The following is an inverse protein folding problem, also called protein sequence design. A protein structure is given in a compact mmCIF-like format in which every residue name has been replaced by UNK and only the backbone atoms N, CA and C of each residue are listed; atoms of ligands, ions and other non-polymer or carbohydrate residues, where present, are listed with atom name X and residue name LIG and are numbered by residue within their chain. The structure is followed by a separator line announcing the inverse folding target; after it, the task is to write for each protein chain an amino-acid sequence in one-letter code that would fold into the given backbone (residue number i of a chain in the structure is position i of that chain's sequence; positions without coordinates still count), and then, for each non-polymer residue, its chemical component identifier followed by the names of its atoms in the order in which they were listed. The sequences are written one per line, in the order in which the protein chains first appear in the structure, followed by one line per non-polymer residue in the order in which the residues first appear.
data_IF_788889296508
#
_entry.id   IF_788889296508
#
_cell.length_a   1.000
_cell.length_b   1.000
_cell.length_c   1.000
_cell.angle_alpha   90.00
_cell.angle_beta   90.00
_cell.angle_gamma   90.00
#
_symmetry.space_group_name_H-M   'P 1'
#
loop_
_entity.id
_entity.type
_entity.pdbx_description
1 polymer ?
#
# COMPACT_ATOMS: atom_id res chain seq x y z
N UNK A 1 -1.50 -17.36 2.42
CA UNK A 1 -0.69 -16.45 2.69
C UNK A 1 -1.24 -14.80 2.53
N UNK A 2 -2.41 -14.22 2.54
CA UNK A 2 -3.12 -12.72 2.70
C UNK A 2 -3.32 -12.47 4.31
N UNK A 3 -3.79 -13.80 4.23
CA UNK A 3 -4.43 -13.81 5.84
C UNK A 3 -3.23 -13.18 6.58
N UNK A 4 -2.54 -13.85 6.72
CA UNK A 4 -1.03 -13.58 7.00
C UNK A 4 -0.53 -11.84 6.56
N UNK A 5 -0.49 -12.08 5.97
CA UNK A 5 0.30 -10.30 5.58
C UNK A 5 -0.87 -9.17 6.28
N UNK A 6 -1.77 -9.25 6.16
CA UNK A 6 -3.09 -8.40 6.72
C UNK A 6 -3.02 -8.43 8.68
N UNK A 7 -2.96 -9.56 8.71
CA UNK A 7 -2.78 -9.70 10.30
C UNK A 7 -1.38 -9.07 10.99
N UNK A 8 -0.01 -9.27 10.06
CA UNK A 8 1.31 -8.93 10.76
C UNK A 8 0.93 -7.39 10.88
N UNK A 9 0.55 -6.66 9.37
CA UNK A 9 -0.03 -5.68 9.72
C UNK A 9 -0.96 -4.56 10.78
N UNK A 10 -2.00 -5.58 11.10
CA UNK A 10 -3.20 -5.16 12.07
C UNK A 10 -2.02 -5.15 13.20
N UNK A 11 -1.31 -6.13 13.90
CA UNK A 11 -0.67 -6.24 15.13
C UNK A 11 0.56 -5.16 15.33
N UNK A 12 1.14 -5.07 14.32
CA UNK A 12 2.77 -4.85 13.74
C UNK A 12 2.75 -3.05 14.69
N UNK A 13 3.49 -2.96 15.81
CA UNK A 13 4.01 -1.38 15.94
C UNK A 13 5.59 -1.47 15.61
N UNK A 14 5.83 -1.75 14.75
CA UNK A 14 7.81 -1.60 14.50
C UNK A 14 7.41 -1.73 12.41
N UNK A 15 7.77 -0.60 12.08
CA UNK A 15 8.13 -0.07 10.80
C UNK A 15 8.43 -1.06 9.91
N UNK A 16 8.75 -1.77 9.89
CA UNK A 16 10.15 -2.83 9.36
C UNK A 16 8.67 -4.52 9.05
N UNK A 17 8.46 -4.45 10.48
CA UNK A 17 7.13 -5.37 10.59
C UNK A 17 5.74 -5.05 9.74
N UNK A 18 5.43 -4.00 9.68
CA UNK A 18 3.94 -3.41 9.13
C UNK A 18 4.60 -3.65 7.17
N UNK A 19 5.96 -3.46 7.01
CA UNK A 19 6.29 -3.27 5.57
C UNK A 19 6.48 -4.43 5.60
N UNK A 20 7.09 -5.26 5.77
CA UNK A 20 6.87 -7.00 5.75
C UNK A 20 5.24 -7.43 5.69
N UNK A 21 4.62 -7.39 6.40
CA UNK A 21 3.23 -7.69 6.14
C UNK A 21 2.54 -7.21 4.50
N UNK A 22 3.07 -6.14 4.24
CA UNK A 22 1.97 -5.71 3.23
C UNK A 22 3.63 -6.15 1.98
N UNK A 23 4.37 -6.54 2.17
CA UNK A 23 5.28 -6.99 0.92
C UNK A 23 4.36 -8.68 0.96
N UNK A 24 3.98 -9.30 2.14
CA UNK A 24 3.64 -10.33 1.97
C UNK A 24 2.33 -10.33 1.49
N UNK A 25 1.19 -9.04 1.54
CA UNK A 25 0.41 -9.38 0.58
C UNK A 25 0.61 -8.86 -0.93
N UNK A 26 1.23 -8.56 -1.33
CA UNK A 26 2.01 -7.92 -2.61
C UNK A 26 2.16 -9.23 -3.39
N UNK A 27 3.14 -9.90 -2.96
CA UNK A 27 3.44 -11.31 -3.17
C UNK A 27 2.54 -12.61 -3.55
N UNK A 28 2.11 -12.40 -2.10
CA UNK A 28 0.92 -13.19 -2.40
C UNK A 28 -0.41 -13.45 -3.81
N UNK A 29 -0.75 -12.10 -4.07
CA UNK A 29 -1.67 -11.86 -4.83
C UNK A 29 -1.19 -12.30 -6.48
N UNK A 30 0.18 -12.20 -6.93
CA UNK A 30 0.59 -11.99 -8.12
C UNK A 30 0.26 -13.81 -9.04
N UNK A 31 0.64 -14.80 -8.25
CA UNK A 31 0.44 -15.89 -8.78
C UNK A 31 -1.00 -16.24 -9.17
N UNK A 32 -2.18 -15.23 -8.34
CA UNK A 32 -3.75 -15.46 -8.32
C UNK A 32 -4.08 -14.75 -9.92
N UNK A 33 -2.67 -13.06 -10.06
CA UNK A 33 -3.36 -12.83 -11.20
C UNK A 33 -2.91 -13.44 -12.29
N UNK A 34 -2.01 -14.35 -12.41
CA UNK A 34 -1.27 -14.91 -13.23
C UNK A 34 -1.65 -16.14 -13.54
N UNK A 35 -2.84 -16.57 -12.77
CA UNK A 35 -3.46 -17.80 -13.09
C UNK A 35 -4.07 -18.13 -14.41
N UNK A 36 -4.73 -17.11 -15.48
CA UNK A 36 -4.46 -17.61 -16.81
C UNK A 36 -3.55 -17.12 -17.51
N UNK A 37 -2.82 -17.55 -17.75
CA UNK A 37 -1.56 -17.82 -19.02
C UNK A 37 -1.95 -17.00 -19.92
N UNK A 38 -2.40 -15.44 -20.17
CA UNK A 38 -3.03 -15.07 -21.02
C UNK A 38 -2.20 -13.57 -20.76
N UNK A 39 -2.09 -13.11 -22.39
CA UNK A 39 -1.22 -11.72 -22.28
C UNK A 39 -1.59 -10.42 -21.67
N UNK A 40 -2.76 -10.19 -21.79
CA UNK A 40 -3.63 -9.38 -20.31
C UNK A 40 -3.12 -9.25 -19.44
N UNK A 41 -3.40 -10.85 -18.91
CA UNK A 41 -3.29 -10.56 -16.81
C UNK A 41 -1.65 -10.86 -16.46
N UNK A 42 -0.83 -11.24 -17.89
CA UNK A 42 0.55 -10.58 -17.72
C UNK A 42 0.92 -9.11 -17.33
N UNK A 43 0.49 -8.40 -18.24
CA UNK A 43 0.30 -6.83 -18.43
C UNK A 43 0.06 -6.94 -17.67
N UNK A 44 -1.09 -6.84 -16.51
CA UNK A 44 -1.71 -6.31 -15.08
C UNK A 44 -1.45 -6.51 -14.59
N UNK A 45 -0.53 -8.20 -14.02
CA UNK A 45 0.30 -8.17 -13.09
C UNK A 45 1.47 -7.58 -12.81
N UNK A 46 2.18 -7.37 -14.19
CA UNK A 46 3.75 -6.94 -14.35
C UNK A 46 3.45 -5.24 -13.75
N UNK A 47 1.99 -4.26 -14.30
CA UNK A 47 1.86 -3.49 -13.61
C UNK A 47 1.64 -2.97 -12.39
N UNK A 48 0.88 -3.52 -11.89
CA UNK A 48 0.55 -4.27 -10.38
C UNK A 48 2.05 -4.26 -9.65
N UNK A 49 2.48 -5.14 -9.80
CA UNK A 49 3.90 -5.48 -9.32
C UNK A 49 4.77 -4.21 -9.07
N UNK A 50 5.14 -3.61 -10.07
CA UNK A 50 5.97 -2.51 -10.25
C UNK A 50 5.53 -1.27 -9.37
N UNK A 51 3.89 -1.22 -9.45
CA UNK A 51 3.36 0.11 -8.56
C UNK A 51 3.27 -0.41 -6.96
N UNK A 52 3.08 -1.69 -6.64
CA UNK A 52 2.88 -1.71 -5.31
C UNK A 52 4.75 -1.95 -5.07
N UNK A 53 5.62 -2.20 -5.96
CA UNK A 53 6.69 -2.42 -5.20
C UNK A 53 7.83 -1.12 -5.73
N UNK A 54 7.16 0.00 -6.11
CA UNK A 54 7.63 1.15 -5.74
C UNK A 54 6.93 2.29 -4.74
N UNK A 55 5.66 1.72 -4.48
CA UNK A 55 4.94 2.25 -3.07
C UNK A 55 5.86 1.59 -2.00
N UNK A 56 6.26 0.60 -1.71
CA UNK A 56 6.74 -0.32 -0.69
C UNK A 56 8.10 0.54 -0.63
N UNK A 57 8.78 0.59 -1.39
CA UNK A 57 9.77 1.21 -1.90
C UNK A 57 10.25 2.63 -0.57
N UNK A 58 8.81 3.34 -1.02
CA UNK A 58 8.88 4.75 -0.73
C UNK A 58 8.17 4.61 0.33
N UNK A 59 7.73 3.95 0.86
CA UNK A 59 7.46 3.56 2.31
C UNK A 59 8.65 3.35 3.01
N UNK A 60 9.64 2.43 2.99
CA UNK A 60 10.56 1.84 3.25
C UNK A 60 11.40 2.93 3.77
N UNK A 61 11.74 4.17 2.59
CA UNK A 61 12.57 5.05 2.64
C UNK A 61 11.84 6.20 3.93
N UNK A 62 10.66 6.39 3.48
CA UNK A 62 10.04 7.23 4.34
C UNK A 62 10.29 6.54 5.79
N UNK A 63 10.07 5.37 6.11
CA UNK A 63 10.41 4.66 7.58
C UNK A 63 12.01 5.09 7.65
N UNK A 64 13.19 4.82 6.93
CA UNK A 64 14.32 5.14 7.84
C UNK A 64 14.73 6.35 7.92
N UNK A 65 14.03 7.14 6.74
CA UNK A 65 14.37 9.05 6.91
C UNK A 65 13.85 9.51 8.40
N UNK A 66 12.47 8.65 8.97
CA UNK A 66 12.06 8.83 10.29
C UNK A 66 12.98 8.29 11.38
N UNK A 67 13.35 7.22 11.18
CA UNK A 67 14.09 6.46 11.56
C UNK A 67 15.51 6.77 12.24
N UNK A 68 16.40 7.82 11.08
CA UNK A 68 17.36 8.24 11.12
C UNK A 68 17.30 9.36 11.97
N UNK A 69 16.43 10.48 11.47
CA UNK A 69 16.00 11.47 12.83
C UNK A 69 15.98 11.47 14.19
N UNK A 70 14.97 10.35 14.41
CA UNK A 70 14.60 10.01 15.69
C UNK A 70 14.89 9.05 16.45
N UNK A 71 15.70 8.35 15.74
CA UNK A 71 16.25 7.12 16.19
C UNK A 71 15.28 5.84 16.67
N UNK A 72 14.03 6.18 16.66
CA UNK A 72 13.23 4.85 16.72
C UNK A 72 12.41 4.35 15.53
N UNK A 73 12.12 3.43 15.45
CA UNK A 73 11.28 2.36 14.42
C UNK A 73 9.88 2.00 14.76
N UNK A 74 9.41 2.73 15.80
CA UNK A 74 7.83 2.37 16.23
C UNK A 74 6.98 3.23 15.16
N UNK A 75 5.94 2.99 15.29
CA UNK A 75 5.09 2.69 13.91
C UNK A 75 4.54 4.73 14.55
N UNK A 76 4.24 4.64 15.82
CA UNK A 76 3.79 5.84 16.37
C UNK A 76 4.41 7.38 16.46
N UNK A 77 6.07 7.02 16.49
CA UNK A 77 6.93 7.63 16.43
C UNK A 77 7.09 8.78 15.03
N UNK A 78 6.01 8.89 14.47
CA UNK A 78 6.02 9.74 13.20
C UNK A 78 6.46 11.36 13.44
N UNK A 79 7.46 11.92 13.37
CA UNK A 79 7.96 12.91 14.11
C UNK A 79 8.25 13.82 12.90
N UNK A 80 9.04 13.51 11.67
CA UNK A 80 9.34 14.68 10.34
C UNK A 80 7.95 14.66 10.06
N UNK A 81 7.87 15.62 9.46
CA UNK A 81 6.62 16.22 8.81
C UNK A 81 6.56 15.77 6.86
N UNK A 82 7.93 15.20 6.54
CA UNK A 82 8.58 14.76 5.13
C UNK A 82 8.59 13.31 5.07
N UNK A 83 8.67 12.81 6.54
CA UNK A 83 8.49 10.52 6.51
C UNK A 83 6.91 10.66 6.55
N UNK A 84 6.06 11.77 7.56
CA UNK A 84 4.86 11.61 6.83
C UNK A 84 4.22 11.74 6.08
N UNK A 85 4.39 12.71 5.06
CA UNK A 85 3.93 13.38 3.38
C UNK A 85 4.26 12.21 2.82
N UNK A 86 5.99 11.30 2.73
CA UNK A 86 6.10 10.53 1.59
C UNK A 86 4.95 8.94 2.53
N UNK A 87 5.10 8.47 3.60
CA UNK A 87 3.69 7.70 4.07
C UNK A 87 2.25 7.70 3.77
N UNK A 88 1.91 8.85 3.40
CA UNK A 88 0.97 9.44 2.99
C UNK A 88 1.00 8.90 1.93
N UNK A 89 1.77 9.16 0.68
CA UNK A 89 1.63 8.93 -0.55
C UNK A 89 2.39 7.66 -1.32
N UNK A 90 2.88 6.85 -0.35
CA UNK A 90 3.06 5.52 -0.28
C UNK A 90 1.78 4.47 -0.44
N UNK A 91 1.11 4.70 0.85
CA UNK A 91 -0.43 4.28 1.56
C UNK A 91 -1.11 4.78 -0.04
N UNK A 92 -1.70 6.23 -0.86
CA UNK A 92 -2.13 6.83 -1.53
C UNK A 92 -2.36 5.54 -2.78
N UNK A 93 -0.32 5.40 -3.08
CA UNK A 93 -0.16 4.64 -4.76
C UNK A 93 -0.87 3.35 -4.20
N UNK A 94 -0.34 2.66 -3.13
CA UNK A 94 -0.79 1.11 -2.56
C UNK A 94 -2.36 1.17 -2.52
N UNK A 95 -3.39 1.60 -2.19
CA UNK A 95 -4.69 1.68 -2.25
C UNK A 95 -5.38 1.74 -3.84
N UNK A 96 -4.75 2.93 -4.60
CA UNK A 96 -5.17 3.44 -5.89
C UNK A 96 -5.91 4.48 -5.37
N UNK A 97 -5.94 5.73 -4.67
CA UNK A 97 -6.18 7.00 -4.23
C UNK A 97 -6.19 8.07 -5.67
N UNK A 98 -6.97 8.74 -5.95
CA UNK A 98 -6.40 9.88 -7.16
C UNK A 98 -5.82 10.82 -7.07
N UNK A 99 -4.54 11.36 -7.19
CA UNK A 99 -4.35 10.98 -8.81
C UNK A 99 -3.76 9.88 -9.20
N UNK A 100 -2.92 8.95 -7.94
CA UNK A 100 -2.71 7.44 -8.00
C UNK A 100 -3.06 6.54 -9.13
N UNK A 101 -4.31 6.78 -9.07
CA UNK A 101 -4.91 5.43 -9.61
C UNK A 101 -5.15 4.89 -10.51
N UNK A 102 -4.29 5.32 -11.56
CA UNK A 102 -4.47 4.69 -13.17
C UNK A 102 -4.35 3.14 -13.09
N UNK A 103 -3.25 3.30 -11.96
CA UNK A 103 -3.26 1.34 -12.68
C UNK A 103 -4.12 0.39 -12.36
N UNK A 104 -5.01 1.10 -11.22
CA UNK A 104 -6.26 0.34 -10.55
C UNK A 104 -7.31 -0.61 -11.84
N UNK A 105 -7.96 0.51 -12.83
CA UNK A 105 -9.10 0.18 -13.80
C UNK A 105 -8.17 -1.02 -14.94
N UNK A 106 -6.92 -0.11 -15.21
CA UNK A 106 -6.29 -1.12 -16.18
C UNK A 106 -5.92 -2.81 -15.90
N UNK A 107 -5.66 -2.91 -14.25
CA UNK A 107 -5.52 -4.33 -13.85
C UNK A 107 -6.33 -5.00 -13.24
N UNK A 108 -7.88 -4.29 -13.24
CA UNK A 108 -8.81 -4.91 -12.97
C UNK A 108 -9.52 -5.52 -14.21
N UNK A 109 -9.37 -4.52 -14.93
CA UNK A 109 -9.69 -5.16 -16.55
C UNK A 109 -9.12 -6.67 -16.82
N UNK A 110 -7.81 -6.90 -16.82
CA UNK A 110 -6.51 -8.40 -16.97
C UNK A 110 -6.90 -8.60 -16.21
N UNK A 111 -7.67 -8.87 -14.92
CA UNK A 111 -7.96 -10.14 -13.90
C UNK A 111 -9.78 -10.63 -14.08
N UNK A 112 -9.78 -11.66 -13.79
CA UNK A 112 -11.27 -12.72 -13.58
C UNK A 112 -11.59 -12.07 -12.22
N UNK A 113 -13.15 -12.16 -12.26
CA UNK A 113 -13.99 -11.45 -11.09
C UNK A 113 -13.21 -11.88 -9.51
N UNK A 114 -13.29 -13.21 -9.66
CA UNK A 114 -12.88 -13.14 -8.21
C UNK A 114 -11.36 -12.53 -7.71
N UNK A 115 -10.39 -12.75 -8.60
CA UNK A 115 -9.12 -11.92 -8.04
C UNK A 115 -9.42 -10.16 -8.22
N UNK A 116 -9.99 -10.06 -9.21
CA UNK A 116 -10.50 -8.53 -8.63
C UNK A 116 -11.38 -8.05 -7.90
N UNK A 117 -12.22 -9.24 -7.20
CA UNK A 117 -12.97 -9.04 -6.20
C UNK A 117 -12.05 -8.29 -4.58
N UNK A 118 -11.06 -9.73 -4.32
CA UNK A 118 -9.90 -9.73 -3.67
C UNK A 118 -8.89 -8.17 -3.84
N UNK A 119 -8.59 -8.11 -4.90
CA UNK A 119 -8.02 -6.58 -5.07
C UNK A 119 -8.59 -5.43 -4.79
N UNK A 120 -9.89 -5.33 -5.10
CA UNK A 120 -10.78 -4.36 -4.38
C UNK A 120 -10.99 -4.16 -3.19
N UNK A 121 -11.15 -5.31 -2.34
CA UNK A 121 -11.69 -5.70 -1.24
C UNK A 121 -10.46 -5.45 0.29
N UNK A 122 -9.67 -6.89 -0.36
CA UNK A 122 -8.72 -7.50 0.73
C UNK A 122 -7.75 -6.57 0.88
N UNK A 123 -7.24 -6.68 -0.12
CA UNK A 123 -5.97 -5.54 -0.53
C UNK A 123 -5.74 -4.39 -0.29
N UNK A 124 -6.87 -3.98 0.28
CA UNK A 124 -7.28 -2.19 0.77
C UNK A 124 -7.22 -2.04 2.19
N UNK A 125 -7.22 -3.58 2.72
CA UNK A 125 -7.34 -3.44 4.55
C UNK A 125 -6.19 -3.21 5.27
N UNK A 126 -5.18 -3.49 4.99
CA UNK A 126 -3.48 -3.56 5.01
C UNK A 126 -3.32 -2.05 5.25
N UNK A 127 -3.19 -1.75 4.31
CA UNK A 127 -2.93 -0.06 3.76
C UNK A 127 -3.76 1.14 4.65
N UNK A 128 -4.97 0.28 4.72
CA UNK A 128 -6.52 1.46 5.70
C UNK A 128 -5.65 1.28 6.67
N UNK A 129 -5.87 0.34 7.30
CA UNK A 129 -5.04 0.30 8.72
C UNK A 129 -4.27 1.00 9.26
N UNK A 130 -3.22 1.06 8.16
CA UNK A 130 -1.87 2.00 8.70
C UNK A 130 -2.56 2.82 8.69
N UNK A 131 -3.21 3.92 7.62
CA UNK A 131 -3.72 5.21 7.81
C UNK A 131 -4.34 5.22 8.90
N UNK A 132 -5.08 4.46 9.38
CA UNK A 132 -6.15 4.72 10.38
C UNK A 132 -5.39 4.74 11.95
N UNK A 133 -3.93 3.81 11.95
CA UNK A 133 -3.25 4.43 13.26
C UNK A 133 -2.73 5.55 12.97
N UNK A 134 -1.95 6.02 12.09
CA UNK A 134 -1.07 7.26 11.73
C UNK A 134 -1.72 8.49 12.05
N UNK A 135 -3.46 8.41 11.65
CA UNK A 135 -4.21 9.37 11.47
C UNK A 135 -4.14 10.76 12.29
N UNK A 136 -3.72 10.77 13.61
CA UNK A 136 -3.07 12.28 14.06
C UNK A 136 -1.63 12.80 13.62
N UNK A 137 -1.03 11.71 12.98
CA UNK A 137 0.44 12.09 12.92
C UNK A 137 0.48 12.73 11.36
N UNK A 138 -0.57 12.21 10.08
CA UNK A 138 -0.41 12.76 9.06
C UNK A 138 -1.17 13.78 8.76
N UNK A 139 -0.42 14.44 7.42
CA UNK A 139 -1.01 15.63 7.24
C UNK A 139 -2.34 16.06 6.81
N UNK A 140 -3.33 16.67 7.24
CA UNK A 140 -4.88 16.47 7.00
C UNK A 140 -5.52 17.41 5.78
N UNK A 141 -4.44 18.57 5.51
CA UNK A 141 -4.91 19.04 4.40
C UNK A 141 -4.25 18.08 2.72
N UNK A 142 -3.49 17.32 3.02
CA UNK A 142 -3.06 16.41 2.07
C UNK A 142 -4.08 14.90 1.75
N UNK A 143 -4.66 14.94 2.63
CA UNK A 143 -5.30 13.56 3.03
C UNK A 143 -6.88 13.78 2.59
N UNK A 144 -7.52 15.14 3.12
CA UNK A 144 -8.30 16.11 2.23
C UNK A 144 -8.27 16.02 0.84
N UNK A 145 -7.06 16.57 0.18
CA UNK A 145 -7.18 17.04 -1.15
C UNK A 145 -7.46 15.75 -1.85
N UNK A 146 -6.31 14.36 -1.33
CA UNK A 146 -6.83 13.03 -1.89
C UNK A 146 -8.12 12.91 -1.72
N UNK A 147 -8.58 12.91 -0.97
CA UNK A 147 -10.16 12.83 -0.82
C UNK A 147 -11.18 13.42 -1.75
N UNK A 148 -10.84 14.36 -1.91
CA UNK A 148 -11.49 15.19 -2.84
C UNK A 148 -11.37 14.94 -3.93
N UNK A 149 -10.47 14.53 -4.54
CA UNK A 149 -9.83 14.48 -5.94
C UNK A 149 -10.28 12.78 -6.13
N UNK A 150 -10.86 11.96 -5.15
CA UNK A 150 -11.29 10.72 -5.27
C UNK A 150 -12.41 10.29 -5.47
N UNK A 151 -13.92 11.63 -5.16
CA UNK A 151 -15.10 11.72 -5.54
C UNK A 151 -15.12 12.02 -6.88
#
# INVERSE_FOLDING_TARGET
SLGLGTTLTFIGSHWLLVWMGLEINTLAIIPLMMHQHHPRAVEATTKYFITQATASALLLFASITNAWISGEWSLIEMINPTSATLVTIALALKIGLAPLHFWLPEVLQGLNLTTGLILSTWQKLAPFAILLQLYPLLNPNLLLSLGILST
#
